data_IF_462706353665
#
_entry.id   IF_462706353665
#
_cell.length_a   1.000
_cell.length_b   1.000
_cell.length_c   1.000
_cell.angle_alpha   90.00
_cell.angle_beta   90.00
_cell.angle_gamma   90.00
#
_symmetry.space_group_name_H-M   'P 1'
#
loop_
_entity.id
_entity.type
_entity.pdbx_description
1 polymer ?
#
# COMPACT_ATOMS: atom_id res chain seq x y z
N UNK A 1 -13.19 9.45 54.29
CA UNK A 1 -12.67 8.61 53.35
C UNK A 1 -12.44 9.26 52.05
N UNK A 2 -11.78 10.20 51.39
CA UNK A 2 -12.05 10.39 49.67
C UNK A 2 -11.98 9.72 48.95
N UNK A 3 -12.79 9.39 48.14
CA UNK A 3 -12.81 8.18 46.94
C UNK A 3 -12.28 9.19 45.74
N UNK A 4 -10.98 8.99 45.60
CA UNK A 4 -10.21 9.29 44.06
C UNK A 4 -11.15 8.92 43.12
N UNK A 5 -11.75 10.19 42.48
CA UNK A 5 -12.19 9.30 40.27
C UNK A 5 -11.78 9.25 39.64
N UNK A 6 -10.75 8.50 39.33
CA UNK A 6 -9.97 9.09 38.23
C UNK A 6 -10.51 8.08 37.18
N UNK A 7 -10.05 8.35 36.01
CA UNK A 7 -10.75 8.03 34.70
C UNK A 7 -9.48 8.01 33.58
N UNK A 8 -9.57 7.12 32.75
CA UNK A 8 -8.48 7.49 31.85
C UNK A 8 -9.47 8.60 30.52
N UNK A 9 -8.63 9.55 30.04
CA UNK A 9 -9.19 10.56 29.37
C UNK A 9 -9.00 10.16 28.13
N UNK A 10 -8.41 9.05 27.77
CA UNK A 10 -8.74 8.50 26.09
C UNK A 10 -10.16 7.89 26.16
N UNK A 11 -10.75 7.10 27.27
CA UNK A 11 -11.79 6.53 27.00
C UNK A 11 -13.24 7.37 27.69
N UNK A 12 -13.06 8.50 27.75
CA UNK A 12 -14.03 8.86 28.03
C UNK A 12 -14.83 9.80 26.70
N UNK A 13 -15.72 9.85 26.30
CA UNK A 13 -15.98 10.58 24.89
C UNK A 13 -17.17 11.88 25.07
N UNK A 14 -15.96 13.41 25.32
CA UNK A 14 -16.83 14.15 25.26
C UNK A 14 -16.62 15.12 23.90
N UNK A 15 -17.42 16.21 24.05
CA UNK A 15 -17.16 17.57 23.04
C UNK A 15 -16.23 17.45 22.21
N UNK A 16 -15.10 17.50 22.99
CA UNK A 16 -13.89 18.22 22.28
C UNK A 16 -12.92 16.61 21.37
N UNK A 17 -13.15 15.89 21.92
CA UNK A 17 -12.72 14.47 21.65
C UNK A 17 -13.23 13.66 20.86
N UNK A 18 -14.63 14.01 20.39
CA UNK A 18 -15.66 13.32 19.54
C UNK A 18 -14.65 12.75 18.03
N UNK A 19 -14.13 14.37 17.37
CA UNK A 19 -14.04 14.04 16.35
C UNK A 19 -12.98 13.86 15.99
N UNK A 20 -12.26 13.11 17.19
CA UNK A 20 -10.92 12.89 17.18
C UNK A 20 -10.55 11.16 17.14
N UNK A 21 -11.75 10.74 17.90
CA UNK A 21 -12.13 9.16 17.90
C UNK A 21 -13.28 8.62 17.28
N UNK A 22 -13.24 9.40 16.32
CA UNK A 22 -14.32 9.37 14.98
C UNK A 22 -14.02 7.76 14.19
N UNK A 23 -13.27 8.18 14.46
CA UNK A 23 -12.43 6.46 13.40
C UNK A 23 -12.47 5.77 14.43
N UNK A 24 -12.35 5.85 15.70
CA UNK A 24 -12.26 4.19 16.59
C UNK A 24 -12.42 3.75 16.52
N UNK A 25 -12.36 1.97 15.91
CA UNK A 25 -13.22 0.66 15.90
C UNK A 25 -12.38 -0.62 17.04
N UNK A 26 -13.05 -1.36 17.11
CA UNK A 26 -12.52 -2.56 17.45
C UNK A 26 -12.30 -3.87 16.77
N UNK A 27 -12.21 -3.26 15.15
CA UNK A 27 -11.79 -3.92 14.09
C UNK A 27 -10.29 -4.87 14.04
N UNK A 28 -9.72 -6.04 13.76
CA UNK A 28 -8.35 -6.26 13.68
C UNK A 28 -8.16 -5.42 12.51
N UNK A 29 -6.73 -5.35 12.13
CA UNK A 29 -6.04 -4.52 10.76
C UNK A 29 -6.66 -5.32 10.11
N UNK A 30 -6.75 -6.73 9.32
CA UNK A 30 -7.57 -7.38 8.26
C UNK A 30 -8.86 -6.53 7.92
N UNK A 31 -9.46 -6.95 9.05
CA UNK A 31 -11.16 -6.54 9.01
C UNK A 31 -11.21 -4.79 8.84
N UNK A 32 -10.24 -4.12 9.32
CA UNK A 32 -10.70 -2.71 8.97
C UNK A 32 -9.74 -2.21 7.66
N UNK A 33 -8.74 -3.44 6.91
CA UNK A 33 -8.36 -3.33 5.58
C UNK A 33 -9.24 -4.27 4.60
N UNK A 34 -10.67 -4.80 5.06
CA UNK A 34 -11.48 -5.23 4.39
C UNK A 34 -11.62 -4.81 2.37
N UNK A 35 -11.62 -6.10 2.06
CA UNK A 35 -11.48 -5.84 0.48
C UNK A 35 -11.95 -4.94 0.10
N UNK A 36 -13.31 -4.71 0.12
CA UNK A 36 -14.06 -3.48 -0.04
C UNK A 36 -13.31 -1.91 0.36
N UNK A 37 -13.58 -2.01 1.51
CA UNK A 37 -12.17 -0.74 1.65
C UNK A 37 -11.11 -0.45 0.93
N UNK A 38 -9.98 -1.73 0.89
CA UNK A 38 -8.99 -1.55 -0.06
C UNK A 38 -9.49 -0.85 -1.53
N UNK A 39 -10.61 -1.25 -1.70
CA UNK A 39 -11.24 -1.20 -3.62
C UNK A 39 -11.05 0.32 -3.65
N UNK A 40 -12.35 0.72 -2.59
CA UNK A 40 -12.51 2.58 -2.39
C UNK A 40 -10.48 3.20 -1.47
N UNK A 41 -9.89 2.73 -1.12
CA UNK A 41 -9.10 3.35 -1.12
C UNK A 41 -8.22 3.86 -2.50
N UNK A 42 -8.14 2.16 -2.95
CA UNK A 42 -7.41 2.58 -4.40
C UNK A 42 -8.05 3.51 -5.20
N UNK A 43 -9.08 3.30 -5.15
CA UNK A 43 -10.08 4.19 -6.44
C UNK A 43 -10.00 5.64 -6.32
N UNK A 44 -10.07 5.77 -4.81
CA UNK A 44 -9.32 7.13 -4.25
C UNK A 44 -8.45 7.58 -4.59
N UNK A 45 -6.83 6.73 -4.00
CA UNK A 45 -5.70 7.63 -4.43
C UNK A 45 -5.34 7.43 -5.38
N UNK A 46 -5.76 6.93 -6.53
CA UNK A 46 -5.39 6.91 -7.81
C UNK A 46 -5.78 8.33 -8.62
N UNK A 47 -7.55 8.78 -8.22
CA UNK A 47 -8.03 10.15 -8.24
C UNK A 47 -7.00 11.15 -7.92
N UNK A 48 -6.79 11.20 -6.39
CA UNK A 48 -5.82 12.10 -6.23
C UNK A 48 -4.78 11.96 -7.01
N UNK A 49 -3.76 10.88 -6.96
CA UNK A 49 -2.59 10.96 -7.80
C UNK A 49 -2.84 11.51 -9.19
N UNK A 50 -4.10 11.07 -10.03
CA UNK A 50 -4.23 11.64 -11.28
C UNK A 50 -4.41 13.29 -11.54
N UNK A 51 -4.92 13.81 -10.23
CA UNK A 51 -5.04 15.60 -10.34
C UNK A 51 -4.75 16.13 -9.38
N UNK A 52 -3.68 16.09 -8.74
CA UNK A 52 -2.26 16.56 -8.44
C UNK A 52 -0.89 16.32 -8.17
N UNK A 53 -0.43 17.40 -9.05
CA UNK A 53 1.04 16.95 -9.50
C UNK A 53 1.66 17.15 -8.43
N UNK A 54 1.92 17.47 -7.24
CA UNK A 54 2.69 17.15 -5.92
C UNK A 54 2.51 15.26 -5.79
N UNK A 55 1.66 15.37 -5.72
CA UNK A 55 1.03 13.70 -5.24
C UNK A 55 1.28 13.01 -6.06
N UNK A 56 1.75 13.04 -7.64
CA UNK A 56 1.82 12.34 -8.91
C UNK A 56 3.42 12.35 -8.47
N UNK A 57 4.56 14.01 -8.09
CA UNK A 57 5.68 13.72 -8.25
C UNK A 57 6.22 12.84 -7.51
N UNK A 58 6.00 12.92 -5.78
CA UNK A 58 6.04 12.14 -4.75
C UNK A 58 5.64 10.60 -4.69
N UNK A 59 4.82 10.02 -5.49
CA UNK A 59 4.38 8.75 -5.85
C UNK A 59 5.51 8.07 -7.33
N UNK A 60 5.91 9.17 -7.82
CA UNK A 60 6.44 8.23 -9.46
C UNK A 60 8.25 8.05 -8.48
N UNK A 61 8.58 9.48 -7.33
CA UNK A 61 10.10 9.44 -7.04
C UNK A 61 9.86 8.08 -6.38
N UNK A 62 8.87 7.51 -5.09
CA UNK A 62 9.20 6.16 -4.70
C UNK A 62 8.72 5.08 -5.36
N UNK A 63 8.18 5.39 -6.28
CA UNK A 63 7.93 4.15 -7.43
C UNK A 63 9.45 3.73 -8.00
N UNK A 64 9.72 4.70 -8.62
CA UNK A 64 10.97 4.47 -9.40
C UNK A 64 12.46 4.24 -8.08
N UNK A 65 12.21 4.29 -6.84
CA UNK A 65 13.71 4.18 -5.96
C UNK A 65 13.11 2.32 -5.40
N UNK A 66 11.74 1.91 -5.64
CA UNK A 66 11.41 1.18 -4.92
C UNK A 66 11.73 -0.13 -6.21
N UNK A 67 10.88 0.00 -7.12
CA UNK A 67 10.81 -0.68 -7.99
C UNK A 67 11.78 -0.67 -9.13
N UNK A 68 12.27 0.49 -9.19
CA UNK A 68 13.52 0.51 -10.27
C UNK A 68 13.19 -0.12 -11.82
N UNK A 69 13.86 -0.82 -12.48
CA UNK A 69 13.92 -0.72 -13.62
C UNK A 69 12.79 -2.54 -13.99
N UNK A 70 12.05 -2.44 -12.62
CA UNK A 70 11.19 -4.19 -12.39
C UNK A 70 11.78 -5.07 -12.33
N UNK A 71 11.18 -6.06 -12.03
CA UNK A 71 11.36 -7.55 -11.83
C UNK A 71 12.35 -7.96 -12.64
N UNK A 72 13.55 -8.85 -12.13
CA UNK A 72 14.28 -9.70 -13.23
C UNK A 72 14.28 -11.09 -12.32
N UNK A 73 13.68 -11.57 -13.63
CA UNK A 73 13.06 -13.06 -13.43
C UNK A 73 14.43 -14.16 -13.40
N UNK A 74 15.12 -14.89 -12.50
CA UNK A 74 16.12 -15.69 -12.57
C UNK A 74 15.65 -17.10 -12.18
N UNK A 75 16.04 -17.77 -12.98
CA UNK A 75 15.78 -19.42 -12.99
C UNK A 75 16.57 -20.04 -12.12
N UNK A 76 16.77 -20.78 -11.12
CA UNK A 76 18.26 -21.60 -10.71
C UNK A 76 17.97 -23.05 -10.79
N UNK A 77 17.27 -23.80 -11.89
CA UNK A 77 17.42 -25.22 -12.25
C UNK A 77 18.81 -26.47 -12.38
N UNK A 78 18.53 -27.38 -12.86
CA UNK A 78 19.92 -27.73 -13.20
C UNK A 78 20.17 -27.43 -14.64
N UNK A 79 19.56 -27.10 -15.57
CA UNK A 79 19.11 -26.86 -16.67
C UNK A 79 19.63 -25.81 -17.29
N UNK A 80 20.94 -25.08 -17.62
CA UNK A 80 21.67 -23.58 -17.79
C UNK A 80 20.77 -22.85 -18.67
N UNK A 81 20.93 -24.07 -19.89
CA UNK A 81 20.35 -23.87 -21.20
C UNK A 81 18.72 -23.24 -21.41
N UNK A 82 17.85 -24.22 -20.39
CA UNK A 82 16.57 -23.53 -20.39
C UNK A 82 16.16 -22.41 -19.69
N UNK A 83 16.57 -22.06 -18.52
CA UNK A 83 16.98 -21.12 -17.69
C UNK A 83 17.18 -19.74 -18.65
N UNK A 84 18.18 -19.73 -19.48
CA UNK A 84 18.55 -18.31 -20.32
C UNK A 84 17.50 -18.54 -21.15
N UNK A 85 17.25 -19.37 -21.43
CA UNK A 85 15.99 -18.76 -22.57
C UNK A 85 14.85 -18.75 -22.34
N UNK A 86 14.15 -19.40 -21.21
CA UNK A 86 13.20 -18.39 -20.13
C UNK A 86 13.36 -17.39 -19.54
N UNK A 87 15.00 -17.03 -19.37
CA UNK A 87 14.63 -16.00 -18.78
C UNK A 87 15.00 -14.70 -19.67
N UNK A 88 15.30 -14.60 -21.29
CA UNK A 88 15.00 -14.50 -22.62
C UNK A 88 13.87 -14.08 -23.12
N UNK A 89 13.04 -14.94 -23.09
CA UNK A 89 11.70 -14.52 -23.14
C UNK A 89 10.76 -13.92 -22.15
N UNK A 90 10.71 -14.11 -20.88
CA UNK A 90 10.14 -13.46 -20.09
C UNK A 90 11.04 -11.52 -20.07
N UNK A 91 11.99 -11.40 -20.45
CA UNK A 91 12.32 -10.28 -20.53
C UNK A 91 11.31 -9.32 -21.80
N UNK A 92 11.58 -10.36 -22.93
CA UNK A 92 10.94 -9.50 -24.24
C UNK A 92 9.60 -9.70 -24.18
N UNK A 93 8.89 -10.54 -22.86
CA UNK A 93 7.07 -10.41 -23.29
C UNK A 93 6.99 -9.56 -22.02
N UNK A 94 8.24 -9.54 -20.91
CA UNK A 94 8.00 -7.75 -19.95
C UNK A 94 8.63 -6.29 -20.74
N UNK A 95 9.43 -6.06 -21.76
CA UNK A 95 9.61 -5.10 -22.44
C UNK A 95 8.10 -5.13 -23.78
N UNK A 96 7.55 -5.97 -24.16
CA UNK A 96 6.55 -5.69 -24.83
C UNK A 96 4.67 -5.74 -23.86
N UNK A 97 4.99 -5.45 -23.07
CA UNK A 97 3.60 -5.28 -22.00
C UNK A 97 3.80 -4.10 -21.21
N UNK A 98 5.28 -3.45 -21.49
CA UNK A 98 5.63 -2.11 -20.58
C UNK A 98 5.42 -2.58 -18.84
N UNK A 99 5.51 -3.69 -18.79
CA UNK A 99 5.86 -4.08 -17.25
C UNK A 99 6.67 -3.39 -16.54
N UNK A 100 7.39 -2.48 -16.44
CA UNK A 100 7.66 -1.43 -15.74
C UNK A 100 7.83 0.08 -16.04
N UNK A 101 6.74 0.43 -17.17
CA UNK A 101 6.68 1.43 -17.54
C UNK A 101 5.00 2.01 -16.78
#
# INVERSE_FOLDING_TARGET
MRLVRARYDAAATNSDNRRHWASADSLSADAANSPSVRRVLRDRARYEVANNSYARGIVLTLANDVVGTGPRLQLLTSDSDANKEIERQFTRWADAVGLAE
#
